data_IF_796596017234
#
_entry.id   IF_796596017234
#
_cell.length_a   1.000
_cell.length_b   1.000
_cell.length_c   1.000
_cell.angle_alpha   90.00
_cell.angle_beta   90.00
_cell.angle_gamma   90.00
#
_symmetry.space_group_name_H-M   'P 1'
#
loop_
_entity.id
_entity.type
_entity.pdbx_description
1 polymer ?
#
# COMPACT_ATOMS: atom_id res chain seq x y z
N UNK A 1 -2.04 -5.84 4.59
CA UNK A 1 -1.79 -5.99 6.58
C UNK A 1 -2.89 -6.15 7.19
N UNK A 2 -3.50 -7.22 7.60
CA UNK A 2 -4.80 -7.17 8.58
C UNK A 2 -4.52 -7.53 9.72
N UNK A 3 -5.55 -7.25 10.46
CA UNK A 3 -5.44 -7.93 11.87
C UNK A 3 -6.70 -8.53 12.43
N UNK A 4 -6.16 -9.74 12.44
CA UNK A 4 -7.05 -10.99 12.71
C UNK A 4 -7.46 -11.59 13.96
N UNK A 5 -8.62 -11.56 14.36
CA UNK A 5 -9.50 -11.82 15.84
C UNK A 5 -8.88 -12.82 16.44
N UNK A 6 -8.45 -13.35 17.44
CA UNK A 6 -8.36 -14.79 17.75
C UNK A 6 -9.07 -15.35 18.78
N UNK A 7 -10.53 -14.30 19.22
CA UNK A 7 -11.73 -14.70 19.41
C UNK A 7 -12.33 -14.17 19.09
N UNK A 8 -14.14 -14.10 19.48
CA UNK A 8 -15.11 -13.58 19.18
C UNK A 8 -14.79 -11.96 20.07
N UNK A 9 -14.85 -10.56 19.44
CA UNK A 9 -14.39 -9.70 19.97
C UNK A 9 -16.17 -8.81 20.10
N UNK A 10 -16.28 -7.88 21.14
CA UNK A 10 -17.41 -6.84 20.53
C UNK A 10 -16.58 -5.39 21.35
N UNK A 11 -16.53 -4.41 20.37
CA UNK A 11 -15.60 -3.60 20.04
C UNK A 11 -17.36 -2.23 20.55
N UNK A 12 -16.89 -1.19 21.70
CA UNK A 12 -18.04 -0.62 22.23
C UNK A 12 -17.29 0.93 21.56
N UNK A 13 -18.02 1.31 21.38
CA UNK A 13 -17.83 3.14 21.52
C UNK A 13 -18.33 4.13 22.72
N UNK A 14 -17.32 4.89 22.89
CA UNK A 14 -18.05 6.15 24.00
C UNK A 14 -19.00 7.19 22.88
N UNK A 15 -19.26 7.16 21.72
CA UNK A 15 -20.01 7.50 20.92
C UNK A 15 -21.61 6.54 20.43
N UNK A 16 -22.31 7.28 20.03
CA UNK A 16 -23.54 7.07 19.44
C UNK A 16 -23.49 5.97 17.96
N UNK A 17 -22.11 5.61 18.05
CA UNK A 17 -21.84 4.87 16.83
C UNK A 17 -22.08 3.46 16.92
N UNK A 18 -22.54 2.97 18.47
CA UNK A 18 -22.81 1.69 18.84
C UNK A 18 -21.97 0.81 18.80
N UNK A 19 -22.20 -0.48 18.78
CA UNK A 19 -21.37 -1.52 19.09
C UNK A 19 -20.81 -2.18 17.80
N UNK A 20 -19.79 -3.19 17.45
CA UNK A 20 -19.36 -3.63 16.49
C UNK A 20 -18.71 -5.56 16.70
N UNK A 21 -18.80 -5.82 16.28
CA UNK A 21 -19.01 -7.48 16.53
C UNK A 21 -18.08 -7.96 15.84
N UNK A 22 -16.79 -8.58 15.89
CA UNK A 22 -16.02 -9.26 14.77
C UNK A 22 -15.86 -10.76 15.28
N UNK A 23 -15.62 -12.01 14.75
CA UNK A 23 -15.61 -13.13 15.08
C UNK A 23 -14.65 -13.62 14.75
N UNK A 24 -14.48 -14.70 15.73
CA UNK A 24 -12.88 -15.14 16.32
C UNK A 24 -12.32 -16.09 14.46
N UNK A 25 -11.53 -15.03 13.41
CA UNK A 25 -10.78 -15.99 13.02
C UNK A 25 -11.18 -14.22 11.51
N UNK A 26 -11.92 -13.09 11.72
CA UNK A 26 -13.02 -12.36 11.21
C UNK A 26 -11.16 -11.54 10.96
N UNK A 27 -11.45 -11.06 9.63
CA UNK A 27 -9.74 -10.02 9.88
C UNK A 27 -10.81 -8.90 9.30
N UNK A 28 -9.69 -7.52 9.86
CA UNK A 28 -9.58 -6.32 9.51
C UNK A 28 -8.18 -5.97 8.55
N UNK A 29 -8.51 -5.29 6.73
CA UNK A 29 -7.68 -5.09 6.62
C UNK A 29 -7.01 -3.44 7.16
N UNK A 30 -5.83 -3.57 7.42
CA UNK A 30 -5.05 -2.10 7.62
C UNK A 30 -4.52 -1.09 6.60
N UNK A 31 -4.18 -1.81 5.55
CA UNK A 31 -2.64 -1.13 4.77
C UNK A 31 -2.88 -1.84 3.76
N UNK A 32 -2.72 -1.57 2.79
CA UNK A 32 -2.09 -1.53 1.29
C UNK A 32 -1.08 -1.29 0.95
N UNK A 33 0.24 -2.13 0.26
CA UNK A 33 1.48 -2.18 0.48
C UNK A 33 1.73 -2.47 -1.03
N UNK A 34 1.27 -1.77 -2.02
CA UNK A 34 0.99 -1.84 -3.83
C UNK A 34 2.74 -2.13 -3.67
N UNK A 35 3.31 -3.57 -4.55
CA UNK A 35 4.31 -3.17 -5.42
C UNK A 35 4.92 -2.77 -7.25
N UNK A 36 5.47 -2.24 -7.04
CA UNK A 36 6.05 -1.88 -8.61
C UNK A 36 6.56 -2.83 -9.23
N UNK A 37 6.69 -2.61 -10.78
CA UNK A 37 7.68 -3.49 -11.55
C UNK A 37 8.02 -2.23 -12.53
N UNK A 38 9.25 -2.36 -13.74
CA UNK A 38 9.13 -1.68 -14.36
C UNK A 38 8.65 -0.93 -14.98
N UNK A 39 7.52 -1.53 -15.47
CA UNK A 39 6.18 -0.64 -16.77
C UNK A 39 5.46 0.06 -15.88
N UNK A 40 5.23 -0.75 -14.76
CA UNK A 40 4.63 0.64 -13.72
C UNK A 40 5.37 1.80 -13.55
N UNK A 41 6.34 1.77 -12.67
CA UNK A 41 7.28 3.09 -12.91
C UNK A 41 7.03 3.81 -14.20
N UNK A 42 7.21 3.70 -15.06
CA UNK A 42 7.53 4.07 -16.28
C UNK A 42 5.90 4.96 -16.16
N UNK A 43 4.57 3.92 -16.51
CA UNK A 43 3.82 4.62 -16.74
C UNK A 43 3.39 5.50 -15.23
N UNK A 44 3.54 5.47 -14.21
CA UNK A 44 3.35 6.41 -13.59
C UNK A 44 4.32 8.04 -13.66
N UNK A 45 5.61 7.68 -14.18
CA UNK A 45 6.28 8.65 -14.54
C UNK A 45 5.61 9.51 -15.26
N UNK A 46 5.04 8.82 -16.69
CA UNK A 46 4.57 9.19 -17.87
C UNK A 46 3.04 10.42 -17.57
N UNK A 47 2.51 9.10 -16.57
CA UNK A 47 1.39 10.11 -16.55
C UNK A 47 1.32 11.40 -15.15
N UNK A 48 2.40 11.40 -15.25
CA UNK A 48 2.55 12.38 -13.94
C UNK A 48 3.70 13.95 -14.82
N UNK A 49 3.58 13.62 -16.32
CA UNK A 49 4.39 14.26 -17.12
C UNK A 49 5.86 14.51 -17.10
N UNK A 50 6.57 12.79 -16.51
CA UNK A 50 7.78 13.07 -16.32
C UNK A 50 8.49 12.08 -16.92
N UNK A 51 9.84 12.39 -17.52
CA UNK A 51 10.59 11.27 -18.34
C UNK A 51 11.27 10.24 -17.10
N UNK A 52 10.86 8.92 -17.46
CA UNK A 52 12.39 7.75 -16.79
C UNK A 52 13.57 8.00 -16.86
N UNK A 53 14.44 8.96 -16.51
CA UNK A 53 15.57 8.68 -17.01
C UNK A 53 16.64 7.87 -16.35
N UNK A 54 16.14 7.42 -15.07
CA UNK A 54 17.52 5.89 -14.63
C UNK A 54 16.95 5.56 -13.64
N UNK A 55 16.82 4.21 -13.31
CA UNK A 55 16.86 3.69 -12.25
C UNK A 55 17.81 2.98 -11.83
N UNK A 56 18.02 2.88 -10.23
CA UNK A 56 18.81 2.52 -9.64
C UNK A 56 18.13 1.48 -8.59
N UNK A 57 18.68 0.34 -8.23
CA UNK A 57 18.26 -0.66 -7.68
C UNK A 57 19.57 -1.44 -6.99
N UNK A 58 19.13 -2.31 -5.78
CA UNK A 58 20.09 -2.81 -5.12
C UNK A 58 20.52 -4.19 -6.04
N UNK A 59 21.60 -4.84 -5.48
CA UNK A 59 22.18 -5.93 -6.32
C UNK A 59 21.06 -6.98 -6.37
N UNK A 60 20.42 -7.19 -5.59
CA UNK A 60 19.03 -8.25 -5.37
C UNK A 60 18.04 -7.81 -5.98
N UNK A 61 18.05 -6.43 -6.28
CA UNK A 61 16.92 -5.75 -7.24
C UNK A 61 15.29 -5.80 -6.52
N UNK A 62 15.80 -5.78 -5.11
CA UNK A 62 14.42 -5.82 -3.92
C UNK A 62 13.58 -3.97 -4.15
N UNK A 63 14.65 -3.30 -4.15
CA UNK A 63 13.91 -1.88 -4.44
C UNK A 63 14.41 -0.98 -5.54
N UNK A 64 13.95 0.00 -5.85
CA UNK A 64 14.09 1.13 -6.85
C UNK A 64 14.25 2.50 -6.15
N UNK A 65 15.26 3.08 -6.49
CA UNK A 65 15.13 4.78 -7.12
C UNK A 65 14.93 5.13 -8.01
N UNK A 66 14.19 5.86 -8.16
CA UNK A 66 14.00 6.03 -9.73
C UNK A 66 13.85 7.87 -10.11
N UNK A 67 14.58 8.48 -10.40
CA UNK A 67 15.16 9.54 -11.27
C UNK A 67 14.43 10.11 -12.32
N UNK A 68 13.48 10.79 -12.14
CA UNK A 68 12.61 11.32 -13.07
C UNK A 68 12.70 12.80 -13.68
N UNK A 69 12.51 13.05 -14.60
CA UNK A 69 12.78 14.62 -15.04
C UNK A 69 11.37 14.83 -15.69
N UNK A 70 11.30 16.68 -15.93
CA UNK A 70 10.01 17.27 -16.35
C UNK A 70 10.14 17.28 -17.46
N UNK A 71 9.35 16.45 -18.55
CA UNK A 71 9.13 16.48 -19.74
C UNK A 71 9.45 17.61 -20.33
N UNK A 72 9.73 17.89 -21.46
CA UNK A 72 10.22 19.60 -21.98
C UNK A 72 8.48 19.46 -22.68
#
# INVERSE_FOLDING_TARGET
>A
MHLKARKDIVITFNSAAGKIYIKKGETIHTENSHKFNYDNIKSIGYWAGLDTEKIFTDNNKWFSLVHYKKNK
#
